data_IF_236762514375
#
_entry.id   IF_236762514375
#
_cell.length_a   1.000
_cell.length_b   1.000
_cell.length_c   1.000
_cell.angle_alpha   90.00
_cell.angle_beta   90.00
_cell.angle_gamma   90.00
#
_symmetry.space_group_name_H-M   'P 1'
#
loop_
_entity.id
_entity.type
_entity.pdbx_description
1 polymer ?
#
# COMPACT_ATOMS: atom_id res chain seq x y z
N UNK A 1 -19.33 -27.84 6.16
CA UNK A 1 -18.79 -27.53 7.54
C UNK A 1 -17.73 -26.72 7.48
N UNK A 2 -18.01 -25.32 7.79
CA UNK A 2 -17.35 -23.93 7.89
C UNK A 2 -17.38 -23.92 9.05
N UNK A 3 -16.77 -24.67 9.67
CA UNK A 3 -17.00 -24.84 11.29
C UNK A 3 -15.45 -25.19 11.83
N UNK A 4 -14.52 -24.91 11.11
CA UNK A 4 -12.97 -25.14 12.25
C UNK A 4 -12.34 -23.50 11.96
N UNK A 5 -11.89 -23.29 12.67
CA UNK A 5 -11.48 -21.93 13.24
C UNK A 5 -10.19 -21.43 12.27
N UNK A 6 -10.38 -20.22 11.34
CA UNK A 6 -9.38 -19.54 10.74
C UNK A 6 -8.17 -18.86 12.29
N UNK A 7 -7.84 -19.51 13.26
CA UNK A 7 -6.92 -18.93 14.23
C UNK A 7 -5.46 -18.67 13.28
N UNK A 8 -5.21 -17.61 12.82
CA UNK A 8 -4.13 -16.86 12.59
C UNK A 8 -4.06 -15.59 12.77
N UNK A 9 -3.37 -15.25 14.22
CA UNK A 9 -3.06 -13.80 14.59
C UNK A 9 -2.65 -12.85 13.61
N UNK A 10 -2.99 -11.83 13.18
CA UNK A 10 -2.76 -10.13 14.02
C UNK A 10 -2.70 -9.40 13.42
N UNK A 11 -3.62 -8.29 14.07
CA UNK A 11 -3.95 -7.18 13.65
C UNK A 11 -5.19 -7.26 12.05
N UNK A 12 -5.07 -8.29 11.35
CA UNK A 12 -6.21 -8.01 10.01
C UNK A 12 -7.70 -7.72 11.10
N UNK A 13 -8.08 -6.60 10.87
CA UNK A 13 -9.13 -6.50 11.37
C UNK A 13 -10.14 -7.36 10.33
N UNK A 14 -9.98 -8.67 10.22
CA UNK A 14 -10.63 -9.65 9.78
C UNK A 14 -12.02 -9.25 10.00
N UNK A 15 -13.29 -9.16 8.83
CA UNK A 15 -14.22 -8.55 9.08
C UNK A 15 -14.87 -9.91 8.83
N UNK A 16 -15.34 -10.25 10.58
CA UNK A 16 -16.11 -11.95 10.34
C UNK A 16 -17.84 -11.33 10.36
N UNK A 17 -18.45 -12.14 9.83
CA UNK A 17 -20.06 -12.20 9.16
C UNK A 17 -20.20 -13.36 8.90
N UNK A 18 -21.64 -13.56 9.55
CA UNK A 18 -22.55 -14.99 9.06
C UNK A 18 -23.68 -14.49 7.93
N UNK A 19 -23.89 -15.22 7.07
CA UNK A 19 -24.85 -14.96 6.71
C UNK A 19 -26.72 -14.98 6.99
N UNK A 20 -27.41 -14.48 6.76
CA UNK A 20 -28.48 -14.58 7.18
C UNK A 20 -29.43 -15.65 6.54
N UNK A 21 -30.31 -16.40 7.58
CA UNK A 21 -30.90 -17.66 7.44
C UNK A 21 -31.88 -18.00 6.01
N UNK A 22 -31.92 -17.06 5.10
CA UNK A 22 -32.33 -17.44 3.74
C UNK A 22 -31.58 -16.34 2.54
N UNK A 23 -30.20 -16.16 3.00
CA UNK A 23 -29.79 -15.18 2.08
C UNK A 23 -28.22 -16.09 1.50
N UNK A 24 -27.88 -16.18 0.78
CA UNK A 24 -27.21 -16.80 -0.22
C UNK A 24 -26.08 -15.20 -0.90
N UNK A 25 -26.23 -14.53 -0.85
CA UNK A 25 -25.51 -13.59 -1.10
C UNK A 25 -25.12 -12.41 -0.60
N UNK A 26 -23.65 -11.57 -0.65
CA UNK A 26 -23.68 -10.49 -0.26
C UNK A 26 -24.16 -9.25 -0.53
N UNK A 27 -24.56 -8.42 -0.72
CA UNK A 27 -24.80 -7.00 -1.24
C UNK A 27 -24.20 -6.37 -0.84
N UNK A 28 -23.31 -5.40 -1.77
CA UNK A 28 -22.68 -4.30 -1.76
C UNK A 28 -23.47 -3.04 -2.23
N UNK A 29 -23.97 -2.50 -0.92
CA UNK A 29 -25.00 -1.11 -1.37
C UNK A 29 -24.08 0.33 -1.08
N UNK A 30 -23.95 0.77 -2.74
CA UNK A 30 -23.81 2.63 -2.87
C UNK A 30 -25.44 3.49 -2.41
N UNK A 31 -24.82 4.02 -1.31
CA UNK A 31 -25.64 4.39 -0.88
C UNK A 31 -26.04 6.19 -1.36
N UNK A 32 -26.39 6.45 -2.25
CA UNK A 32 -26.51 8.06 -2.65
C UNK A 32 -27.52 8.74 -1.79
N UNK A 33 -26.92 10.04 -1.86
CA UNK A 33 -26.19 10.74 -2.91
C UNK A 33 -24.56 10.28 -2.45
N UNK A 34 -23.62 10.94 -3.69
CA UNK A 34 -22.31 10.80 -3.37
C UNK A 34 -22.25 12.28 -3.06
N UNK A 35 -20.92 12.76 -2.27
CA UNK A 35 -20.53 13.88 -1.65
C UNK A 35 -20.51 14.74 -2.69
N UNK A 36 -20.41 16.32 -2.24
CA UNK A 36 -19.96 17.24 -3.34
C UNK A 36 -18.75 16.86 -4.13
N UNK A 37 -18.52 17.15 -5.22
CA UNK A 37 -17.54 16.79 -6.42
C UNK A 37 -16.68 15.41 -6.41
N UNK A 38 -17.84 13.84 -5.33
CA UNK A 38 -17.30 12.88 -5.84
C UNK A 38 -18.57 12.08 -6.40
N UNK A 39 -18.23 11.19 -7.62
CA UNK A 39 -19.13 10.15 -7.71
C UNK A 39 -18.21 8.67 -8.15
N UNK A 40 -19.55 7.80 -6.77
CA UNK A 40 -18.85 6.66 -6.58
C UNK A 40 -20.32 5.70 -7.56
N UNK A 41 -19.50 5.07 -8.76
CA UNK A 41 -20.51 3.55 -9.69
C UNK A 41 -20.09 2.60 -9.63
N UNK A 42 -20.74 1.82 -9.24
CA UNK A 42 -20.10 0.09 -9.30
C UNK A 42 -20.85 -0.19 -10.44
N UNK A 43 -20.00 -0.91 -10.96
CA UNK A 43 -19.97 -1.64 -12.51
C UNK A 43 -20.95 -2.14 -12.39
N UNK A 44 -21.52 -3.57 -11.77
CA UNK A 44 -22.44 -4.31 -11.60
C UNK A 44 -23.49 -3.33 -10.03
N UNK A 45 -24.89 -3.39 -10.80
CA UNK A 45 -25.74 -3.29 -10.33
C UNK A 45 -26.79 -4.26 -10.04
N UNK A 46 -27.11 -4.95 -8.98
CA UNK A 46 -26.81 -5.03 -8.02
C UNK A 46 -25.16 -5.41 -7.75
N UNK A 47 -24.63 -5.26 -7.06
CA UNK A 47 -23.52 -5.12 -6.54
C UNK A 47 -23.37 -6.17 -5.31
N UNK A 48 -23.38 -8.11 -5.86
CA UNK A 48 -23.53 -9.23 -5.23
C UNK A 48 -22.86 -9.93 -5.81
N UNK A 49 -22.30 -10.61 -4.39
CA UNK A 49 -21.39 -11.62 -4.54
C UNK A 49 -22.20 -13.20 -3.64
N UNK A 50 -22.14 -14.27 -4.39
CA UNK A 50 -22.85 -15.71 -3.72
C UNK A 50 -21.90 -16.28 -3.06
N UNK A 51 -22.33 -16.60 -1.79
CA UNK A 51 -22.02 -17.76 -0.91
C UNK A 51 -21.09 -18.80 -1.48
N UNK A 52 -21.62 -19.45 -2.49
CA UNK A 52 -21.29 -20.50 -3.41
C UNK A 52 -19.97 -20.00 -3.90
N UNK A 53 -20.05 -19.21 -4.55
CA UNK A 53 -18.90 -18.06 -5.61
C UNK A 53 -17.85 -18.02 -4.15
N UNK A 54 -17.87 -17.51 -3.26
CA UNK A 54 -17.44 -16.90 -2.25
C UNK A 54 -16.14 -18.49 -1.47
N UNK A 55 -17.31 -19.95 -1.50
CA UNK A 55 -16.76 -20.80 -1.12
C UNK A 55 -15.69 -21.75 -1.96
N UNK A 56 -16.41 -21.35 -3.43
CA UNK A 56 -15.49 -22.09 -4.84
C UNK A 56 -14.33 -21.35 -5.10
N UNK A 57 -14.36 -20.25 -4.74
CA UNK A 57 -12.69 -19.34 -5.04
C UNK A 57 -12.19 -19.49 -3.81
N UNK A 58 -12.45 -19.49 -2.56
CA UNK A 58 -11.52 -19.53 -1.43
C UNK A 58 -11.19 -20.95 -1.50
N UNK A 59 -11.26 -21.56 -1.83
CA UNK A 59 -11.09 -23.37 -1.83
C UNK A 59 -9.90 -23.53 -2.57
N UNK A 60 -9.80 -23.05 -3.80
CA UNK A 60 -8.38 -22.75 -4.42
C UNK A 60 -7.33 -22.65 -3.97
N UNK A 61 -6.58 -22.81 -4.63
CA UNK A 61 -4.86 -23.19 -3.97
C UNK A 61 -3.98 -22.49 -5.52
N UNK A 62 -3.23 -21.23 -5.21
CA UNK A 62 -4.41 -20.62 -4.24
C UNK A 62 -5.40 -20.31 -4.55
N UNK A 63 -6.18 -18.99 -3.43
CA UNK A 63 -7.63 -18.90 -3.23
C UNK A 63 -7.32 -17.78 -4.64
N UNK A 64 -8.68 -17.77 -5.78
CA UNK A 64 -8.79 -17.12 -6.86
C UNK A 64 -9.67 -16.59 -7.18
N UNK A 65 -9.93 -15.05 -6.19
CA UNK A 65 -10.85 -14.30 -6.42
C UNK A 65 -11.21 -13.45 -7.91
N UNK A 66 -12.39 -13.37 -8.28
CA UNK A 66 -12.77 -12.68 -9.53
C UNK A 66 -12.50 -11.01 -8.92
N UNK A 67 -11.59 -10.52 -9.83
CA UNK A 67 -11.68 -8.95 -9.54
C UNK A 67 -12.74 -8.02 -10.29
N UNK A 68 -13.76 -7.03 -9.27
CA UNK A 68 -14.85 -6.58 -9.84
C UNK A 68 -14.24 -5.03 -9.55
N UNK A 69 -14.40 -4.25 -10.17
CA UNK A 69 -14.31 -2.94 -10.83
C UNK A 69 -14.98 -2.07 -10.19
N UNK A 70 -14.42 -0.97 -9.47
CA UNK A 70 -16.00 0.19 -8.84
C UNK A 70 -15.07 1.38 -9.28
N UNK A 71 -16.03 2.47 -10.13
CA UNK A 71 -15.73 3.53 -10.52
C UNK A 71 -15.72 4.63 -9.50
N UNK A 72 -14.93 5.34 -9.32
CA UNK A 72 -14.67 6.72 -8.45
C UNK A 72 -13.88 7.44 -9.05
N UNK A 73 -14.79 8.39 -9.48
CA UNK A 73 -14.40 9.70 -10.14
C UNK A 73 -14.67 11.12 -8.99
N UNK A 74 -13.68 11.71 -9.21
CA UNK A 74 -13.89 13.58 -9.00
C UNK A 74 -13.91 14.45 -9.65
N UNK A 75 -15.14 15.53 -9.53
CA UNK A 75 -15.12 15.99 -10.28
C UNK A 75 -14.54 17.76 -9.83
N UNK A 76 -12.98 17.99 -10.29
CA UNK A 76 -12.25 19.19 -9.93
C UNK A 76 -13.39 20.59 -9.72
N UNK A 77 -13.09 20.93 -8.16
CA UNK A 77 -14.29 21.73 -7.83
C UNK A 77 -14.36 21.69 -5.90
N UNK A 78 -15.04 22.75 -5.39
CA UNK A 78 -15.13 22.54 -3.69
C UNK A 78 -15.80 21.40 -3.92
N UNK A 79 -14.40 20.46 -2.37
CA UNK A 79 -15.32 19.39 -2.02
C UNK A 79 -14.26 18.28 -2.22
N UNK A 80 -13.14 18.28 -3.44
CA UNK A 80 -12.43 17.44 -3.71
C UNK A 80 -11.28 16.73 -3.21
N UNK A 81 -11.03 17.37 -1.66
CA UNK A 81 -9.76 17.06 -0.90
C UNK A 81 -10.42 15.71 -0.09
N UNK A 82 -11.32 15.29 0.22
CA UNK A 82 -11.25 14.07 0.83
C UNK A 82 -12.90 13.16 0.64
N UNK A 83 -12.87 11.87 0.18
CA UNK A 83 -13.95 11.03 0.40
C UNK A 83 -14.25 10.23 1.37
N UNK A 84 -15.16 10.55 1.75
CA UNK A 84 -15.67 9.26 3.37
C UNK A 84 -16.98 8.79 2.73
N UNK A 85 -16.79 8.07 2.38
CA UNK A 85 -18.29 7.07 1.74
C UNK A 85 -18.38 5.38 1.98
N UNK A 86 -19.40 5.84 3.33
CA UNK A 86 -19.92 3.98 3.72
C UNK A 86 -20.77 3.24 2.72
N UNK A 87 -20.42 2.57 2.45
CA UNK A 87 -20.98 0.96 2.02
C UNK A 87 -21.60 0.12 3.09
N UNK A 88 -22.32 -0.37 2.99
CA UNK A 88 -23.49 -0.93 3.79
C UNK A 88 -23.59 -2.69 2.98
N UNK A 89 -23.44 -3.32 3.89
CA UNK A 89 -23.95 -4.81 3.59
C UNK A 89 -24.52 -5.61 3.84
N UNK A 90 -25.86 -5.88 3.13
CA UNK A 90 -26.68 -6.70 2.90
C UNK A 90 -26.14 -8.35 2.75
N UNK A 91 -27.48 -8.86 3.60
CA UNK A 91 -27.12 -10.19 3.24
C UNK A 91 -26.50 -11.25 4.46
N UNK A 92 -26.09 -10.61 5.28
CA UNK A 92 -25.36 -10.57 7.10
C UNK A 92 -25.80 -10.59 8.06
N UNK A 93 -25.80 -11.31 8.85
CA UNK A 93 -26.47 -11.42 10.06
C UNK A 93 -25.10 -10.75 10.88
N UNK A 94 -24.96 -9.38 11.03
CA UNK A 94 -23.98 -8.34 11.73
C UNK A 94 -25.04 -7.29 11.93
N UNK A 95 -24.46 -6.76 12.98
CA UNK A 95 -24.82 -5.34 13.81
C UNK A 95 -24.21 -4.16 12.85
N UNK A 96 -25.17 -4.06 11.44
CA UNK A 96 -25.34 -3.29 10.67
C UNK A 96 -23.70 -3.07 9.98
N UNK A 97 -22.98 -3.57 9.32
CA UNK A 97 -21.47 -3.43 8.51
C UNK A 97 -21.56 -2.25 7.76
N UNK A 98 -21.18 -1.56 7.96
CA UNK A 98 -20.93 -0.68 7.10
C UNK A 98 -19.01 -0.31 6.59
N UNK A 99 -18.33 -0.43 5.11
CA UNK A 99 -16.94 -0.35 4.80
C UNK A 99 -17.31 1.25 4.69
N UNK A 100 -16.49 1.92 5.45
CA UNK A 100 -15.99 2.86 5.04
C UNK A 100 -14.87 3.04 3.84
N UNK A 101 -15.28 3.51 2.96
CA UNK A 101 -13.91 4.27 1.67
C UNK A 101 -13.42 5.55 1.72
N UNK A 102 -12.37 5.39 2.16
CA UNK A 102 -11.58 6.76 2.54
C UNK A 102 -10.72 7.53 1.46
N UNK A 103 -11.26 7.91 0.48
CA UNK A 103 -9.41 8.42 -0.43
C UNK A 103 -9.31 10.50 0.17
N UNK A 104 -7.94 10.70 0.10
CA UNK A 104 -7.79 11.89 0.43
C UNK A 104 -6.68 11.70 -1.24
N UNK A 105 -6.93 13.37 -1.62
CA UNK A 105 -6.13 13.61 -2.67
C UNK A 105 -5.27 14.56 -1.98
N UNK A 106 -3.82 14.25 -2.57
CA UNK A 106 -2.78 14.70 -1.81
C UNK A 106 -2.86 16.06 -2.40
N UNK A 107 -3.44 17.30 -2.01
CA UNK A 107 -3.17 18.45 -2.67
C UNK A 107 -1.57 18.55 -2.52
N UNK A 108 -0.79 18.41 -3.75
CA UNK A 108 0.39 19.31 -3.66
C UNK A 108 1.05 21.15 -3.53
N UNK A 109 1.37 20.97 -2.45
CA UNK A 109 1.17 22.52 -1.75
C UNK A 109 1.33 23.17 -3.39
N UNK A 110 0.90 24.49 -3.58
CA UNK A 110 1.24 25.50 -5.16
C UNK A 110 2.70 25.83 -4.99
N UNK A 111 3.34 25.54 -5.80
CA UNK A 111 4.72 25.65 -6.27
C UNK A 111 4.62 27.46 -6.25
N UNK A 112 5.96 28.38 -5.42
CA UNK A 112 5.20 29.52 -5.43
C UNK A 112 5.32 30.26 -6.68
N UNK A 113 4.83 30.62 -7.33
CA UNK A 113 4.29 31.50 -8.59
C UNK A 113 5.48 32.62 -8.61
N UNK A 114 7.09 32.56 -9.08
CA UNK A 114 7.13 33.70 -10.00
C UNK A 114 7.21 33.69 -11.25
N UNK A 115 6.52 34.98 -11.45
CA UNK A 115 6.58 35.35 -12.74
C UNK A 115 7.71 35.45 -13.68
N UNK A 116 8.05 35.24 -14.54
CA UNK A 116 8.69 35.46 -15.74
C UNK A 116 10.13 35.71 -15.96
N UNK A 117 10.74 34.83 -16.35
CA UNK A 117 12.34 35.16 -17.39
C UNK A 117 13.01 34.09 -17.92
N UNK A 118 12.89 33.95 -19.44
CA UNK A 118 13.94 33.67 -20.24
C UNK A 118 14.01 31.85 -20.07
N UNK A 119 14.01 31.37 -21.35
CA UNK A 119 14.82 30.16 -22.26
C UNK A 119 16.82 30.10 -21.66
N UNK A 120 16.90 29.47 -20.75
CA UNK A 120 18.47 28.97 -21.06
C UNK A 120 18.71 28.18 -19.66
N UNK A 121 19.72 27.08 -20.09
CA UNK A 121 19.53 26.56 -19.08
C UNK A 121 19.14 24.61 -18.78
N UNK A 122 19.00 23.90 -19.41
CA UNK A 122 19.23 22.48 -19.34
C UNK A 122 20.13 22.33 -18.57
N UNK A 123 20.23 20.95 -17.53
CA UNK A 123 21.45 20.64 -16.81
C UNK A 123 21.34 20.85 -15.54
N UNK A 124 20.24 20.90 -14.68
CA UNK A 124 20.73 19.54 -13.47
C UNK A 124 19.61 19.56 -12.07
N UNK A 125 18.05 18.75 -13.17
CA UNK A 125 17.34 18.69 -11.76
C UNK A 125 17.61 17.17 -10.99
N UNK A 126 18.53 17.45 -10.41
CA UNK A 126 18.37 16.72 -8.67
C UNK A 126 17.15 17.25 -8.04
N UNK A 127 16.47 16.52 -8.21
CA UNK A 127 14.86 16.33 -7.59
C UNK A 127 15.21 16.28 -6.03
N UNK A 128 15.06 17.40 -5.34
CA UNK A 128 15.42 17.38 -3.37
C UNK A 128 14.58 16.06 -3.08
N UNK A 129 15.16 15.20 -2.81
CA UNK A 129 14.44 13.68 -2.14
C UNK A 129 14.26 14.04 -0.85
N UNK A 130 13.38 14.34 -0.31
CA UNK A 130 12.96 14.26 1.62
C UNK A 130 13.12 12.99 2.05
N UNK A 131 13.94 13.41 2.80
CA UNK A 131 13.76 11.69 4.01
C UNK A 131 12.79 11.09 4.80
N UNK A 132 11.70 12.49 4.80
CA UNK A 132 10.51 12.43 5.19
C UNK A 132 9.50 11.74 3.74
N UNK A 133 9.80 11.86 2.46
CA UNK A 133 9.10 11.58 1.10
C UNK A 133 8.46 9.72 1.56
N UNK A 134 7.40 10.11 1.90
CA UNK A 134 6.45 8.65 1.33
C UNK A 134 6.77 7.95 -0.18
N UNK A 135 7.14 6.77 -0.04
CA UNK A 135 7.65 6.06 -0.80
C UNK A 135 6.79 5.32 -1.41
N UNK A 136 6.23 5.07 -2.70
CA UNK A 136 5.62 3.43 -2.92
C UNK A 136 5.89 2.71 -4.16
N UNK A 137 5.52 2.06 -4.83
CA UNK A 137 5.84 0.88 -6.01
C UNK A 137 7.49 1.66 -6.90
N UNK A 138 6.32 2.97 -7.53
CA UNK A 138 7.06 3.06 -8.82
C UNK A 138 8.47 4.17 -8.17
N UNK A 139 8.75 3.62 -6.95
CA UNK A 139 9.99 4.16 -6.38
C UNK A 139 11.09 3.40 -6.51
N UNK A 140 10.73 1.90 -6.47
CA UNK A 140 11.58 0.48 -5.91
C UNK A 140 12.83 0.97 -7.05
N UNK A 141 12.71 1.20 -8.37
CA UNK A 141 14.06 1.34 -9.36
C UNK A 141 15.03 2.40 -8.61
N UNK A 142 14.93 3.46 -8.38
CA UNK A 142 15.29 4.33 -7.46
C UNK A 142 16.18 3.90 -6.78
N UNK A 143 15.16 3.58 -5.65
CA UNK A 143 15.85 3.44 -4.16
C UNK A 143 16.82 2.15 -4.58
N UNK A 144 17.13 0.75 -5.38
CA UNK A 144 17.54 -0.25 -5.78
C UNK A 144 18.75 0.81 -5.99
N UNK A 145 18.82 1.40 -6.83
CA UNK A 145 20.09 2.53 -7.98
C UNK A 145 21.08 3.13 -6.39
N UNK A 146 20.06 3.92 -5.77
CA UNK A 146 20.49 4.66 -4.30
C UNK A 146 21.33 3.54 -3.33
N UNK A 147 20.77 2.26 -3.00
CA UNK A 147 21.28 1.29 -2.04
C UNK A 147 22.61 0.94 -2.90
N UNK A 148 22.80 0.61 -3.93
CA UNK A 148 24.08 0.04 -4.99
C UNK A 148 25.25 1.30 -5.04
N UNK A 149 24.44 2.30 -5.07
CA UNK A 149 25.27 3.40 -5.18
C UNK A 149 26.18 3.37 -4.18
N UNK A 150 25.53 3.40 -2.87
CA UNK A 150 26.10 3.81 -1.44
C UNK A 150 26.76 2.31 -1.11
N UNK A 151 26.85 1.13 -1.94
CA UNK A 151 27.33 -0.23 -1.57
C UNK A 151 26.71 -1.50 -0.70
N UNK A 152 25.43 -0.71 -0.90
CA UNK A 152 24.53 -2.23 -0.35
C UNK A 152 24.03 -2.91 -1.06
N UNK A 153 24.66 -4.39 -1.35
CA UNK A 153 23.87 -5.48 -1.78
C UNK A 153 22.62 -6.35 -1.92
N UNK A 154 22.09 -5.89 -0.31
CA UNK A 154 21.13 -6.71 -0.16
C UNK A 154 21.25 -8.03 0.28
N UNK A 155 22.45 -8.54 0.68
CA UNK A 155 23.13 -9.89 1.60
C UNK A 155 22.09 -9.87 2.35
N UNK A 156 21.67 -9.11 3.25
CA UNK A 156 21.36 -9.42 4.37
C UNK A 156 19.31 -8.81 4.88
N UNK A 157 19.24 -9.67 3.25
CA UNK A 157 17.56 -9.18 3.05
C UNK A 157 16.68 -9.24 4.00
N UNK A 158 16.70 -10.62 4.50
CA UNK A 158 16.25 -10.87 5.59
C UNK A 158 15.95 -10.16 7.25
N UNK A 159 17.58 -10.29 7.53
CA UNK A 159 17.37 -8.93 8.40
C UNK A 159 16.48 -7.83 8.13
N UNK A 160 17.26 -7.02 7.43
CA UNK A 160 16.96 -5.73 7.03
C UNK A 160 15.26 -5.83 6.32
N UNK A 161 14.58 -6.55 6.16
CA UNK A 161 13.34 -6.77 5.64
C UNK A 161 12.33 -6.94 7.17
N UNK A 162 13.20 -7.39 8.23
CA UNK A 162 12.24 -7.56 9.44
C UNK A 162 12.56 -6.01 10.61
N UNK A 163 13.98 -5.18 10.10
CA UNK A 163 14.06 -4.39 10.28
C UNK A 163 13.15 -3.13 9.82
N UNK A 164 12.75 -3.51 8.65
CA UNK A 164 11.75 -2.29 7.82
C UNK A 164 9.86 -2.56 8.08
N UNK A 165 9.97 -3.87 9.28
CA UNK A 165 8.65 -3.75 9.22
C UNK A 165 7.71 -5.20 9.09
N UNK A 166 8.39 -5.99 8.02
CA UNK A 166 8.21 -7.08 6.81
C UNK A 166 8.07 -8.35 8.33
N UNK A 167 7.29 -9.71 8.40
CA UNK A 167 7.02 -10.25 9.05
C UNK A 167 7.94 -11.95 8.90
N UNK A 168 8.52 -12.46 9.68
CA UNK A 168 9.03 -13.60 8.96
C UNK A 168 8.13 -14.82 8.14
N UNK A 169 6.79 -14.74 8.33
CA UNK A 169 5.88 -15.05 7.55
C UNK A 169 6.22 -14.71 6.01
N UNK A 170 6.49 -14.04 5.22
CA UNK A 170 6.52 -12.96 4.30
C UNK A 170 7.74 -12.86 4.10
N UNK A 171 9.15 -13.14 4.83
CA UNK A 171 10.34 -13.09 4.27
C UNK A 171 10.64 -14.42 3.96
N UNK A 172 10.15 -15.38 4.73
CA UNK A 172 10.41 -16.66 4.34
C UNK A 172 9.33 -17.14 3.30
N UNK A 173 8.22 -16.99 2.84
CA UNK A 173 8.01 -16.66 1.25
C UNK A 173 8.56 -16.07 0.27
N UNK A 174 9.10 -15.13 0.59
CA UNK A 174 10.33 -14.36 -0.45
C UNK A 174 11.72 -15.49 -0.47
N UNK A 175 12.01 -16.07 0.28
CA UNK A 175 13.17 -17.03 0.13
C UNK A 175 13.04 -18.49 0.01
N UNK A 176 11.52 -18.79 -0.10
CA UNK A 176 11.18 -20.42 -0.97
C UNK A 176 10.68 -19.75 -2.36
N UNK A 177 11.18 -18.65 -2.92
CA UNK A 177 10.86 -17.82 -4.54
C UNK A 177 12.43 -18.39 -4.57
N UNK A 178 12.03 -18.87 -6.23
CA UNK A 178 12.92 -19.22 -6.90
C UNK A 178 13.18 -18.24 -7.31
N UNK A 179 15.08 -17.75 -7.17
CA UNK A 179 15.75 -16.49 -7.16
C UNK A 179 17.39 -17.07 -6.78
N UNK A 180 17.46 -15.57 -7.11
CA UNK A 180 19.22 -15.13 -6.20
C UNK A 180 18.89 -14.44 -5.18
N UNK A 181 19.69 -14.01 -4.89
CA UNK A 181 20.00 -12.94 -3.27
C UNK A 181 19.18 -11.60 -3.88
N UNK A 182 20.04 -10.98 -5.09
CA UNK A 182 19.33 -10.30 -5.69
C UNK A 182 17.55 -9.74 -6.21
N UNK A 183 17.30 -10.85 -6.06
CA UNK A 183 15.91 -10.96 -6.41
C UNK A 183 14.84 -11.24 -5.46
N UNK A 184 15.18 -11.98 -4.67
CA UNK A 184 14.87 -11.66 -3.10
C UNK A 184 14.90 -10.32 -2.40
N UNK A 185 15.36 -9.02 -2.78
CA UNK A 185 16.11 -8.41 -1.64
C UNK A 185 15.30 -7.43 -2.68
N UNK A 186 14.85 -7.37 -4.22
CA UNK A 186 14.03 -6.61 -4.51
C UNK A 186 12.17 -6.95 -4.33
N UNK A 187 11.82 -8.34 -4.07
CA UNK A 187 10.91 -8.63 -3.75
C UNK A 187 10.71 -8.36 -1.92
N UNK A 188 12.10 -8.13 -1.32
CA UNK A 188 11.16 -8.05 0.08
C UNK A 188 11.42 -6.20 0.14
N UNK A 189 12.11 -5.31 -0.84
CA UNK A 189 11.69 -4.01 -0.72
C UNK A 189 10.81 -3.55 -1.42
N UNK A 190 9.75 -4.46 -2.58
CA UNK A 190 8.18 -4.52 -3.33
C UNK A 190 7.72 -4.60 -1.67
N UNK A 191 7.87 -5.55 -1.04
CA UNK A 191 6.82 -5.51 -0.41
C UNK A 191 6.40 -4.65 0.68
N UNK A 192 7.80 -4.16 1.36
CA UNK A 192 8.19 -2.54 2.15
C UNK A 192 7.16 -1.76 1.42
N UNK A 193 7.57 -1.56 0.16
CA UNK A 193 6.19 0.18 -0.31
C UNK A 193 5.19 -0.37 -0.32
N UNK A 194 4.95 -2.00 -0.60
CA UNK A 194 3.20 -2.26 -0.61
C UNK A 194 2.75 -2.08 1.13
N UNK A 195 3.63 -1.81 1.79
CA UNK A 195 3.18 -1.19 3.06
C UNK A 195 2.54 -2.88 3.99
N UNK A 196 3.71 -3.71 3.70
CA UNK A 196 2.86 -5.61 4.18
C UNK A 196 3.32 -5.75 5.53
N UNK A 197 2.64 -5.99 6.48
CA UNK A 197 3.05 -6.69 7.80
C UNK A 197 3.02 -5.07 8.56
N UNK A 198 4.41 -4.87 9.49
CA UNK A 198 4.22 -3.92 10.64
C UNK A 198 4.73 -2.17 9.82
N UNK A 199 5.20 -2.58 8.96
CA UNK A 199 5.29 -1.46 7.80
C UNK A 199 5.16 -0.09 8.83
N UNK A 200 4.21 0.04 8.98
CA UNK A 200 3.64 1.53 9.36
C UNK A 200 4.13 1.21 10.84
N UNK A 201 3.47 0.46 11.25
CA UNK A 201 4.05 0.93 12.67
C UNK A 201 5.66 1.03 12.86
N UNK A 202 6.35 0.78 12.18
CA UNK A 202 7.80 1.09 11.79
C UNK A 202 7.95 2.36 11.31
N UNK A 203 7.12 3.25 11.07
CA UNK A 203 7.35 4.08 10.29
C UNK A 203 6.84 4.50 8.88
N UNK A 204 6.47 3.72 8.49
CA UNK A 204 5.94 3.74 6.83
C UNK A 204 7.47 3.58 5.82
N UNK A 205 7.07 3.76 4.59
CA UNK A 205 8.21 3.58 3.05
C UNK A 205 8.72 4.92 3.67
N UNK A 206 9.28 5.10 4.23
CA UNK A 206 10.08 6.53 4.17
C UNK A 206 12.14 6.41 3.93
N UNK A 207 12.46 6.93 3.70
CA UNK A 207 13.82 6.84 3.55
C UNK A 207 14.76 7.32 5.13
N UNK A 208 13.50 7.70 6.01
CA UNK A 208 14.29 7.71 7.22
C UNK A 208 13.99 6.29 7.62
N UNK A 209 13.09 5.76 7.36
CA UNK A 209 13.00 4.20 8.08
C UNK A 209 14.07 3.13 7.14
N UNK A 210 14.52 3.37 6.05
CA UNK A 210 14.96 2.63 5.66
C UNK A 210 16.61 2.80 6.07
N UNK A 211 17.42 4.13 6.50
CA UNK A 211 18.66 4.36 6.54
C UNK A 211 18.28 4.03 8.31
N UNK A 212 17.48 4.02 9.01
CA UNK A 212 17.42 3.45 10.42
C UNK A 212 17.70 1.76 10.74
N UNK A 213 16.45 1.34 9.49
CA UNK A 213 16.79 -0.26 8.99
C UNK A 213 18.39 -0.44 8.75
N UNK A 214 19.30 0.06 7.70
CA UNK A 214 20.70 -0.15 7.45
C UNK A 214 21.24 0.04 8.07
N UNK A 215 21.21 0.87 9.80
CA UNK A 215 21.48 0.79 10.86
C UNK A 215 21.63 0.22 11.58
N UNK A 216 20.55 -0.87 12.11
CA UNK A 216 19.92 -1.54 12.63
C UNK A 216 20.90 -3.14 12.31
N UNK A 217 21.35 -3.03 10.95
CA UNK A 217 21.51 -4.48 10.51
C UNK A 217 23.19 -4.12 10.03
N UNK A 218 23.86 -2.80 10.45
CA UNK A 218 25.27 -2.45 11.12
C UNK A 218 25.77 -1.43 9.47
N UNK A 219 24.92 -1.68 8.50
CA UNK A 219 25.23 -1.26 6.84
C UNK A 219 25.66 0.55 7.44
N UNK A 220 26.15 0.69 8.12
CA UNK A 220 26.37 2.13 8.42
C UNK A 220 27.21 3.42 7.50
N UNK A 221 27.87 2.75 6.57
CA UNK A 221 28.54 2.91 5.61
C UNK A 221 27.51 3.48 4.20
N UNK A 222 26.93 2.38 3.91
CA UNK A 222 25.60 2.79 2.96
C UNK A 222 24.90 3.64 3.56
N UNK A 223 24.34 3.84 5.14
CA UNK A 223 23.11 4.56 5.93
C UNK A 223 23.59 6.10 5.76
N UNK A 224 24.82 6.33 6.06
CA UNK A 224 25.75 7.83 6.28
C UNK A 224 25.58 8.24 4.57
N UNK A 225 26.34 7.51 3.92
CA UNK A 225 26.20 8.10 2.08
C UNK A 225 24.69 8.42 1.71
N UNK A 226 23.79 7.43 1.39
CA UNK A 226 22.38 8.50 1.50
C UNK A 226 21.63 9.13 2.95
N UNK A 227 21.94 9.11 3.76
CA UNK A 227 21.33 10.68 5.07
C UNK A 227 22.34 11.86 4.52
N UNK A 228 23.87 11.85 3.83
CA UNK A 228 24.46 12.59 3.10
C UNK A 228 24.06 13.12 1.86
N UNK A 229 23.67 12.25 1.04
CA UNK A 229 22.80 12.66 -0.13
C UNK A 229 21.81 13.33 0.06
N UNK A 230 20.63 12.69 0.56
CA UNK A 230 19.40 13.26 1.10
C UNK A 230 19.20 14.42 1.75
N UNK A 231 20.36 14.81 2.42
CA UNK A 231 20.80 16.30 3.40
C UNK A 231 21.20 17.45 2.37
N UNK A 232 21.96 16.92 1.33
CA UNK A 232 22.88 18.14 0.13
C UNK A 232 21.82 18.69 -0.45
N UNK A 233 20.57 17.91 -0.87
CA UNK A 233 19.24 18.88 -1.44
C UNK A 233 18.70 19.43 -0.72
N UNK A 234 19.52 20.24 0.44
CA UNK A 234 18.98 21.24 1.72
C UNK A 234 19.51 22.49 1.23
N UNK A 235 20.33 22.96 0.32
CA UNK A 235 20.99 24.28 0.25
C UNK A 235 20.93 25.07 -0.88
#
# INVERSE_FOLDING_TARGET
HINEELKNNETVNDLYFTFEENNDCIEFCFNEPSPKGWSVKPYDKPTKVSRRAIDDYGSKSPPNFPQRLIEITAEPGEGADRLSYPVTLRGIKSDNMELNIVLKTVIQQPLPTSSSMSLRDEVNSATAISQRQILNTSHLGDILDLLKRHGYSGVNYYDFGLHLGLLPRTLNVIDMERGDVSSHFRLCLEKWLQQADDVKGKGGPTYDTLIQALRKIEQNAAADGIDRELSIGKF
#
